data_IF_585031617796
#
_entry.id   IF_585031617796
#
_cell.length_a   1.000
_cell.length_b   1.000
_cell.length_c   1.000
_cell.angle_alpha   90.00
_cell.angle_beta   90.00
_cell.angle_gamma   90.00
#
_symmetry.space_group_name_H-M   'P 1'
#
loop_
_entity.id
_entity.type
_entity.pdbx_description
1 polymer ?
#
# COMPACT_ATOMS: atom_id res chain seq x y z
N UNK A 1 -19.15 20.30 -35.28
CA UNK A 1 -18.65 18.84 -35.44
C UNK A 1 -18.42 18.46 -34.33
N UNK A 2 -19.51 16.79 -34.18
CA UNK A 2 -19.52 16.01 -33.21
C UNK A 2 -18.89 15.03 -32.75
N UNK A 3 -17.79 15.23 -32.75
CA UNK A 3 -16.76 13.54 -32.35
C UNK A 3 -17.05 13.05 -30.74
N UNK A 4 -18.32 12.09 -30.72
CA UNK A 4 -18.44 11.29 -29.58
C UNK A 4 -17.61 10.11 -29.50
N UNK A 5 -16.61 9.82 -29.01
CA UNK A 5 -15.32 9.16 -28.25
C UNK A 5 -16.18 8.02 -27.46
N UNK A 6 -16.96 6.59 -27.77
CA UNK A 6 -17.03 5.81 -26.82
C UNK A 6 -16.74 5.57 -25.69
N UNK A 7 -17.56 5.73 -24.79
CA UNK A 7 -16.95 4.83 -23.11
C UNK A 7 -17.52 2.89 -23.47
N UNK A 8 -16.09 2.28 -23.24
CA UNK A 8 -15.74 1.28 -23.25
C UNK A 8 -16.11 -0.21 -22.22
N UNK A 9 -17.13 -0.42 -21.45
CA UNK A 9 -18.07 -0.67 -20.35
C UNK A 9 -17.38 -2.18 -20.44
N UNK A 10 -16.22 -2.80 -19.63
CA UNK A 10 -16.06 -4.24 -19.65
C UNK A 10 -16.57 -4.72 -18.29
N UNK A 11 -18.08 -4.98 -18.72
CA UNK A 11 -18.13 -5.90 -17.54
C UNK A 11 -17.85 -7.36 -17.00
N UNK A 12 -17.09 -7.27 -16.45
CA UNK A 12 -16.48 -8.37 -15.65
C UNK A 12 -17.58 -9.50 -15.02
N UNK A 13 -18.14 -10.54 -15.72
CA UNK A 13 -19.31 -10.78 -15.14
C UNK A 13 -18.97 -11.91 -13.92
N UNK A 14 -19.06 -12.08 -12.91
CA UNK A 14 -19.41 -13.21 -12.02
C UNK A 14 -20.28 -14.77 -12.63
N UNK A 15 -19.57 -15.64 -12.57
CA UNK A 15 -19.98 -16.72 -13.30
C UNK A 15 -19.81 -18.12 -12.19
N UNK A 16 -20.56 -18.82 -12.19
CA UNK A 16 -21.02 -20.02 -11.44
C UNK A 16 -19.93 -20.90 -10.60
N UNK A 17 -21.38 -21.03 -9.25
CA UNK A 17 -21.19 -22.14 -8.30
C UNK A 17 -21.40 -23.34 -8.60
N UNK A 18 -20.90 -24.17 -8.72
CA UNK A 18 -21.47 -25.82 -8.67
C UNK A 18 -20.23 -26.83 -9.57
N UNK A 19 -20.32 -27.53 -8.25
CA UNK A 19 -19.72 -29.21 -8.09
C UNK A 19 -18.29 -29.34 -8.67
N UNK A 20 -17.67 -30.10 -7.35
CA UNK A 20 -17.83 -31.63 -7.11
C UNK A 20 -16.56 -31.88 -7.21
N UNK A 21 -16.18 -33.04 -6.05
CA UNK A 21 -14.66 -33.40 -5.90
C UNK A 21 -14.41 -33.96 -7.30
N UNK A 22 -12.60 -33.66 -7.19
CA UNK A 22 -11.81 -34.63 -7.94
C UNK A 22 -10.31 -34.47 -6.48
N UNK A 23 -10.57 -36.18 -6.26
CA UNK A 23 -9.21 -36.45 -5.75
C UNK A 23 -8.09 -36.25 -6.29
N UNK A 24 -7.42 -35.33 -6.96
CA UNK A 24 -6.28 -34.94 -7.20
C UNK A 24 -4.88 -34.14 -6.75
N UNK A 25 -3.96 -35.50 -5.90
CA UNK A 25 -2.82 -35.08 -5.65
C UNK A 25 -2.17 -34.30 -6.58
N UNK A 26 -1.94 -33.35 -7.00
CA UNK A 26 -1.19 -32.57 -8.10
C UNK A 26 0.70 -32.35 -7.30
N UNK A 27 1.14 -32.67 -7.49
CA UNK A 27 2.49 -32.86 -6.60
C UNK A 27 3.79 -31.70 -7.51
N UNK A 28 3.01 -30.52 -7.51
CA UNK A 28 3.96 -29.29 -8.31
C UNK A 28 2.93 -28.15 -8.95
N UNK A 29 2.45 -27.70 -8.46
CA UNK A 29 2.26 -25.66 -8.00
C UNK A 29 3.50 -25.40 -7.00
N UNK A 30 4.44 -25.51 -8.05
CA UNK A 30 5.46 -24.07 -7.36
C UNK A 30 4.79 -22.82 -7.47
N UNK A 31 3.59 -22.29 -7.10
CA UNK A 31 2.82 -21.00 -7.30
C UNK A 31 3.04 -20.62 -6.47
N UNK A 32 4.09 -19.39 -5.89
CA UNK A 32 4.38 -19.02 -4.96
C UNK A 32 3.26 -18.37 -4.11
N UNK A 33 2.91 -19.04 -3.03
CA UNK A 33 1.74 -18.70 -2.55
C UNK A 33 1.87 -17.00 -2.43
N UNK A 34 0.74 -16.18 -2.03
CA UNK A 34 1.10 -14.90 -2.00
C UNK A 34 0.96 -15.18 -0.45
N UNK A 35 2.12 -14.54 0.51
CA UNK A 35 2.25 -14.49 1.75
C UNK A 35 0.17 -13.82 2.32
N UNK A 36 0.41 -15.03 3.87
CA UNK A 36 -0.98 -14.52 4.16
C UNK A 36 -0.47 -13.13 5.29
N UNK A 37 0.30 -12.38 5.60
CA UNK A 37 0.46 -11.04 5.55
C UNK A 37 0.18 -10.03 4.53
N UNK A 38 0.39 -10.33 3.19
CA UNK A 38 -0.55 -9.42 2.30
C UNK A 38 -1.90 -9.29 2.25
N UNK A 39 -2.59 -9.81 2.95
CA UNK A 39 -4.01 -9.36 3.26
C UNK A 39 -4.31 -8.05 4.08
N UNK A 40 -3.22 -7.62 5.13
CA UNK A 40 -3.02 -7.36 6.18
C UNK A 40 -2.61 -5.24 4.70
N UNK A 41 -1.86 -5.53 4.47
CA UNK A 41 -1.30 -4.33 3.47
C UNK A 41 -2.28 -3.47 3.03
N UNK A 42 -1.86 -2.50 3.21
CA UNK A 42 -3.06 -1.50 2.71
C UNK A 42 -3.11 -1.42 1.13
N UNK A 43 -4.71 -1.13 0.82
CA UNK A 43 -4.97 -0.75 -0.68
C UNK A 43 -5.19 0.71 -1.39
N UNK A 44 -3.99 0.24 -2.03
CA UNK A 44 -3.25 1.79 -2.33
C UNK A 44 -3.86 2.88 -2.75
N UNK A 45 -5.60 2.62 -2.95
CA UNK A 45 -6.83 3.70 -3.50
C UNK A 45 -7.03 4.09 -1.96
N UNK A 46 -7.26 3.12 -0.91
CA UNK A 46 -8.00 3.65 0.27
C UNK A 46 -6.66 4.54 1.04
N UNK A 47 -5.32 4.07 1.08
CA UNK A 47 -4.05 4.86 1.68
C UNK A 47 -4.23 6.33 0.81
N UNK A 48 -4.35 6.26 -0.81
CA UNK A 48 -3.98 7.49 -1.18
C UNK A 48 -5.11 8.50 -0.77
N UNK A 49 -6.39 7.84 -0.62
CA UNK A 49 -7.66 8.76 -0.21
C UNK A 49 -7.61 9.27 1.19
N UNK A 50 -6.44 8.31 2.30
CA UNK A 50 -7.20 8.25 3.44
C UNK A 50 -5.99 9.82 3.79
N UNK A 51 -6.70 10.62 5.13
CA UNK A 51 -5.57 11.46 5.75
C UNK A 51 -4.22 10.89 6.47
N UNK A 52 -3.55 11.88 7.40
CA UNK A 52 -2.47 11.31 7.76
C UNK A 52 -2.58 10.75 9.09
N UNK A 53 -3.56 10.74 9.72
CA UNK A 53 -3.99 9.94 11.06
C UNK A 53 -4.26 8.83 10.68
N UNK A 54 -5.17 8.39 9.65
CA UNK A 54 -5.79 7.53 9.01
C UNK A 54 -4.22 6.38 8.57
N UNK A 55 -3.65 7.38 8.12
CA UNK A 55 -2.07 6.69 7.12
C UNK A 55 -1.57 5.85 8.54
N UNK A 56 -1.38 6.51 9.16
CA UNK A 56 -0.89 6.13 10.35
C UNK A 56 -1.31 4.71 11.21
N UNK A 57 -2.91 4.68 11.57
CA UNK A 57 -3.55 4.16 11.98
C UNK A 57 -3.54 2.28 10.95
N UNK A 58 -2.99 2.96 9.76
CA UNK A 58 -3.16 1.44 8.57
C UNK A 58 -1.70 0.66 8.95
N UNK A 59 -0.65 1.64 8.66
CA UNK A 59 0.74 1.25 8.83
C UNK A 59 0.99 0.74 10.34
N UNK A 60 0.60 1.12 11.09
CA UNK A 60 0.50 0.43 12.61
C UNK A 60 -0.11 -1.09 12.49
N UNK A 61 -1.10 -1.01 12.01
CA UNK A 61 -2.06 -2.35 11.67
C UNK A 61 -1.25 -3.24 10.97
N UNK A 62 -0.65 -2.59 9.86
CA UNK A 62 -0.22 -3.28 8.75
C UNK A 62 1.01 -4.11 9.90
N UNK A 63 1.89 -3.51 10.49
CA UNK A 63 3.31 -3.33 11.01
C UNK A 63 2.71 -4.70 11.58
N UNK A 64 1.86 -5.11 12.59
CA UNK A 64 1.17 -5.87 13.64
C UNK A 64 1.56 -7.17 12.58
N UNK A 65 0.85 -7.55 11.68
CA UNK A 65 0.59 -8.76 10.63
C UNK A 65 1.87 -9.20 9.81
N UNK A 66 3.18 -8.03 9.30
CA UNK A 66 3.91 -7.65 8.22
C UNK A 66 5.10 -8.33 9.08
N UNK A 67 6.74 -8.93 7.83
CA UNK A 67 7.45 -9.40 8.46
C UNK A 67 8.21 -8.45 9.24
N UNK A 68 8.88 -9.07 10.46
CA UNK A 68 9.63 -7.84 11.25
C UNK A 68 10.96 -7.40 10.40
N UNK A 69 11.24 -7.49 8.96
CA UNK A 69 12.09 -6.66 8.58
C UNK A 69 11.72 -5.31 7.47
N UNK A 70 9.91 -5.13 7.88
CA UNK A 70 9.92 -3.83 7.08
C UNK A 70 8.98 -3.48 8.07
N UNK A 71 9.24 -4.04 9.63
CA UNK A 71 8.97 -2.74 10.88
C UNK A 71 9.50 -1.82 11.05
N UNK A 72 10.71 -1.96 10.86
CA UNK A 72 11.58 -0.60 10.95
C UNK A 72 11.25 0.40 9.79
N UNK A 73 10.72 -0.25 8.22
CA UNK A 73 10.57 0.63 7.49
C UNK A 73 9.40 1.84 7.56
N UNK A 74 8.50 0.85 8.16
CA UNK A 74 7.11 1.35 8.70
C UNK A 74 7.06 2.41 9.65
N UNK A 75 8.03 2.09 10.34
CA UNK A 75 7.85 3.46 11.88
C UNK A 75 8.68 4.45 11.36
N UNK A 76 9.45 4.35 10.26
CA UNK A 76 10.27 5.69 9.41
C UNK A 76 8.61 6.28 8.72
N UNK A 77 8.33 5.67 7.81
CA UNK A 77 7.03 6.43 7.19
C UNK A 77 5.71 6.94 7.81
N UNK A 78 5.39 5.76 9.23
CA UNK A 78 4.72 6.55 10.73
C UNK A 78 5.34 8.05 10.91
N UNK A 79 6.39 7.87 11.42
CA UNK A 79 6.89 8.75 12.15
C UNK A 79 7.00 10.31 11.20
N UNK A 80 7.52 10.27 9.75
CA UNK A 80 7.01 11.15 8.38
C UNK A 80 5.30 11.58 8.52
N UNK A 81 4.55 10.77 8.35
CA UNK A 81 2.92 10.93 8.45
C UNK A 81 2.30 11.48 9.73
N UNK A 82 3.19 11.46 10.83
CA UNK A 82 2.72 11.89 12.43
C UNK A 82 3.52 13.45 12.34
N UNK A 83 4.77 13.96 11.39
CA UNK A 83 5.13 15.48 11.26
C UNK A 83 3.79 15.77 10.39
N UNK A 84 3.40 15.42 9.02
CA UNK A 84 2.53 15.77 8.72
C UNK A 84 1.39 16.00 9.42
N UNK A 85 1.00 15.67 10.11
CA UNK A 85 -0.37 15.63 11.07
C UNK A 85 -0.36 16.60 11.61
N UNK A 86 0.85 17.06 12.77
CA UNK A 86 1.39 17.75 13.75
C UNK A 86 1.53 19.25 13.13
N UNK A 87 1.65 19.01 11.47
CA UNK A 87 1.98 20.31 10.86
C UNK A 87 1.44 21.66 11.01
N UNK A 88 2.02 22.57 11.74
CA UNK A 88 1.67 23.85 12.16
C UNK A 88 2.53 25.02 10.98
N UNK A 89 1.80 25.80 10.17
CA UNK A 89 2.30 26.78 9.16
C UNK A 89 2.71 27.96 9.96
N UNK A 90 2.57 28.01 11.36
CA UNK A 90 3.11 29.53 11.53
C UNK A 90 4.13 29.14 12.60
N UNK A 91 5.00 28.03 12.73
CA UNK A 91 5.92 27.32 13.72
C UNK A 91 6.45 26.89 12.80
N UNK A 92 7.57 28.05 12.74
CA UNK A 92 8.96 27.84 11.59
C UNK A 92 9.98 26.23 11.84
N UNK A 93 9.70 25.66 12.91
CA UNK A 93 10.50 23.96 13.22
C UNK A 93 9.60 22.78 12.11
N UNK A 94 7.92 23.65 12.14
CA UNK A 94 7.24 22.58 11.73
C UNK A 94 7.02 22.23 10.34
N UNK A 95 7.22 23.80 9.65
CA UNK A 95 8.11 23.84 8.37
C UNK A 95 9.26 23.58 7.82
N UNK A 96 10.36 23.92 8.80
CA UNK A 96 11.66 22.57 8.60
C UNK A 96 11.50 21.39 8.04
N UNK A 97 11.02 21.01 9.11
CA UNK A 97 10.43 19.14 9.34
C UNK A 97 9.36 18.77 7.84
N UNK A 98 8.59 19.55 7.47
CA UNK A 98 7.62 19.05 6.22
C UNK A 98 8.61 19.56 5.10
N UNK A 99 9.31 20.35 4.95
CA UNK A 99 10.20 20.72 4.03
C UNK A 99 11.38 19.55 3.90
N UNK A 100 12.34 18.85 4.68
CA UNK A 100 13.01 18.01 4.54
C UNK A 100 12.13 17.07 4.17
N UNK A 101 11.05 16.21 4.55
CA UNK A 101 10.13 15.63 4.30
C UNK A 101 9.46 15.24 2.70
N UNK A 102 9.69 16.27 2.15
CA UNK A 102 9.37 16.60 0.84
C UNK A 102 10.34 16.71 0.33
N UNK A 103 11.52 16.54 0.53
CA UNK A 103 12.87 16.35 -0.35
C UNK A 103 12.52 14.79 -1.04
N UNK A 104 12.76 14.67 -2.35
CA UNK A 104 12.40 13.58 -3.38
C UNK A 104 13.66 12.14 -1.98
N UNK A 105 14.90 12.74 -1.90
CA UNK A 105 16.06 11.42 -1.01
C UNK A 105 15.66 11.80 0.53
N UNK A 106 14.72 12.23 1.09
CA UNK A 106 13.92 12.19 2.07
C UNK A 106 14.34 10.85 2.70
N UNK A 107 14.75 10.37 3.91
CA UNK A 107 14.87 9.02 4.68
C UNK A 107 12.87 8.68 4.66
N UNK A 108 12.15 9.34 4.56
CA UNK A 108 11.03 9.35 4.39
C UNK A 108 10.33 8.63 3.05
N UNK A 109 10.57 9.21 1.66
CA UNK A 109 10.03 9.41 1.13
C UNK A 109 11.04 7.97 0.24
N UNK A 110 12.69 8.05 0.58
CA UNK A 110 13.00 6.85 0.19
C UNK A 110 12.49 5.37 0.86
N UNK A 111 12.19 5.26 2.03
CA UNK A 111 11.48 4.12 2.68
C UNK A 111 10.22 3.92 2.11
N UNK A 112 9.67 4.88 1.89
CA UNK A 112 8.26 4.48 1.31
C UNK A 112 8.04 4.04 -0.39
N UNK A 113 9.12 4.55 -0.65
CA UNK A 113 9.26 3.42 -1.91
C UNK A 113 9.68 2.03 -1.90
N UNK A 114 10.52 1.78 -0.75
CA UNK A 114 11.01 0.75 -0.85
C UNK A 114 9.75 -0.23 0.16
N UNK A 115 9.23 0.24 0.81
CA UNK A 115 8.13 -0.34 1.37
C UNK A 115 7.41 -0.82 0.35
N UNK A 116 6.56 -0.04 -0.78
CA UNK A 116 6.03 -0.33 -1.64
C UNK A 116 5.81 -1.51 -2.72
N UNK A 117 7.59 -1.27 -3.02
CA UNK A 117 7.88 -2.37 -3.71
C UNK A 117 8.39 -3.49 -3.15
N UNK A 118 8.84 -3.61 -1.61
CA UNK A 118 8.66 -5.16 -1.12
C UNK A 118 7.48 -5.03 -1.12
N UNK A 119 6.41 -4.67 -0.95
CA UNK A 119 4.83 -5.27 -0.95
C UNK A 119 3.98 -5.86 -2.44
N UNK A 120 4.81 -4.60 -3.60
CA UNK A 120 4.66 -5.05 -4.65
C UNK A 120 4.96 -6.68 -5.19
N UNK A 121 6.06 -6.80 -4.62
CA UNK A 121 7.18 -8.00 -4.80
C UNK A 121 6.49 -9.37 -4.35
N UNK A 122 6.09 -8.82 -3.48
CA UNK A 122 5.98 -9.86 -2.34
C UNK A 122 4.07 -10.49 -2.72
N UNK A 123 3.26 -9.54 -2.94
CA UNK A 123 2.02 -9.69 -2.79
C UNK A 123 1.08 -9.37 -4.35
N UNK A 124 1.88 -8.93 -5.13
CA UNK A 124 1.45 -8.69 -7.02
C UNK A 124 0.77 -7.66 -6.71
N UNK A 125 0.40 -7.15 -5.74
CA UNK A 125 -0.21 -5.35 -6.16
C UNK A 125 0.92 -4.50 -4.44
N UNK A 126 0.71 -2.71 -5.47
CA UNK A 126 0.94 -2.11 -4.87
C UNK A 126 0.15 -1.33 -3.39
N UNK A 127 0.52 -1.09 -2.61
CA UNK A 127 -0.04 -1.09 -1.20
C UNK A 127 -0.40 0.30 -0.67
N UNK A 128 0.67 1.33 -1.80
CA UNK A 128 0.66 2.74 -0.88
C UNK A 128 0.85 3.68 -1.91
N UNK A 129 0.40 3.31 -3.56
CA UNK A 129 -0.09 4.55 -4.91
C UNK A 129 1.07 5.45 -4.89
N UNK A 130 2.59 5.01 -5.03
CA UNK A 130 3.58 5.65 -5.43
C UNK A 130 3.76 5.58 -6.93
#
# INVERSE_FOLDING_TARGET
MAKAVGLLLVLLAASSCSGGGDEGEDPGTTGTSVPDWCDAAPDSATFEDAGNDERVEMLEAFSVEAPAEVHEQVQVVVSGYEVYASYDPNDPESVEAVEVLNEPDSEFNLTLIDLDEYVTENCGAGAFGI
#
